data_IF_919094715341
#
_entry.id   IF_919094715341
#
_cell.length_a   1.000
_cell.length_b   1.000
_cell.length_c   1.000
_cell.angle_alpha   90.00
_cell.angle_beta   90.00
_cell.angle_gamma   90.00
#
_symmetry.space_group_name_H-M   'P 1'
#
loop_
_entity.id
_entity.type
_entity.pdbx_description
1 polymer ?
#
# COMPACT_ATOMS: atom_id res chain seq x y z
N UNK A 1 8.97 9.99 -2.04
CA UNK A 1 9.61 9.49 -2.14
C UNK A 1 9.16 8.37 -3.68
N UNK A 2 10.11 8.04 -4.25
CA UNK A 2 9.54 6.92 -4.93
C UNK A 2 9.27 5.74 -4.18
N UNK A 3 8.21 4.46 -4.48
CA UNK A 3 7.82 3.28 -4.05
C UNK A 3 9.57 2.44 -4.44
N UNK A 4 9.58 1.87 -3.00
CA UNK A 4 10.78 1.04 -3.15
C UNK A 4 10.60 -0.14 -3.66
N UNK A 5 11.22 -0.97 -4.24
CA UNK A 5 11.71 -2.69 -4.55
C UNK A 5 10.53 -3.54 -3.70
N UNK A 6 10.82 -3.11 -2.84
CA UNK A 6 10.20 -4.38 -2.13
C UNK A 6 8.92 -3.84 -1.05
N UNK A 7 8.13 -2.68 -1.32
CA UNK A 7 6.79 -2.28 -0.62
C UNK A 7 5.79 -3.08 -1.28
N UNK A 8 4.70 -3.78 -1.29
CA UNK A 8 3.91 -4.57 -1.19
C UNK A 8 2.49 -3.94 -0.60
N UNK A 9 1.50 -3.74 -1.56
CA UNK A 9 0.48 -3.47 -0.61
C UNK A 9 -0.56 -5.03 -0.66
N UNK A 10 -1.01 -5.62 -0.07
CA UNK A 10 -1.56 -7.23 0.11
C UNK A 10 -2.97 -6.79 0.57
N UNK A 11 -4.09 -7.39 -0.20
CA UNK A 11 -5.38 -7.23 0.84
C UNK A 11 -5.98 -9.23 1.41
N UNK A 12 -5.50 -8.94 2.55
CA UNK A 12 -5.71 -10.41 3.16
C UNK A 12 -7.34 -10.63 3.22
N UNK A 13 -7.61 -11.57 1.82
CA UNK A 13 -9.23 -12.21 1.75
C UNK A 13 -9.97 -12.67 2.90
N UNK A 14 -8.70 -13.74 3.99
CA UNK A 14 -9.65 -13.85 4.96
C UNK A 14 -9.74 -13.24 6.35
N UNK A 15 -9.30 -12.45 6.51
CA UNK A 15 -9.37 -10.69 7.95
C UNK A 15 -9.72 -9.80 7.32
N UNK A 16 -9.60 -9.85 5.91
CA UNK A 16 -10.19 -8.37 4.80
C UNK A 16 -9.43 -7.31 4.94
N UNK A 17 -8.34 -7.59 5.70
CA UNK A 17 -7.40 -6.54 5.74
C UNK A 17 -6.58 -6.19 4.68
N UNK A 18 -6.05 -4.52 4.37
CA UNK A 18 -5.20 -4.25 3.63
C UNK A 18 -3.59 -4.14 4.37
N UNK A 19 -2.72 -5.08 4.02
CA UNK A 19 -1.29 -5.16 4.74
C UNK A 19 -0.81 -4.25 3.94
N UNK A 20 0.08 -3.65 4.54
CA UNK A 20 1.14 -2.52 3.72
C UNK A 20 2.78 -3.15 4.56
N UNK A 21 3.54 -4.01 3.19
CA UNK A 21 4.69 -4.16 4.07
C UNK A 21 5.85 -3.27 3.32
N UNK A 22 6.97 -2.63 4.16
CA UNK A 22 7.68 -2.03 4.22
C UNK A 22 8.93 -2.33 5.05
N UNK A 23 10.11 -2.68 4.57
CA UNK A 23 10.82 -2.85 5.41
C UNK A 23 11.00 -3.64 6.55
N UNK A 24 10.63 -4.52 6.45
CA UNK A 24 10.18 -6.13 7.23
C UNK A 24 8.91 -5.51 8.69
N UNK A 25 8.53 -4.34 7.90
CA UNK A 25 7.08 -3.65 8.92
C UNK A 25 6.15 -4.41 7.93
N UNK A 26 5.09 -4.14 9.23
CA UNK A 26 3.37 -4.80 8.43
C UNK A 26 2.90 -3.44 8.94
N UNK A 27 1.89 -3.10 8.24
CA UNK A 27 0.79 -2.43 8.94
C UNK A 27 -0.32 -2.53 8.39
N UNK A 28 -1.35 -2.80 9.13
CA UNK A 28 -2.52 -3.43 9.06
C UNK A 28 -3.63 -2.45 8.93
N UNK A 29 -4.58 -2.56 7.83
CA UNK A 29 -5.53 -1.18 7.25
C UNK A 29 -6.81 -2.28 7.51
N UNK A 30 -7.94 -1.45 8.68
CA UNK A 30 -9.51 -2.03 8.28
C UNK A 30 -10.07 -3.53 8.13
N UNK A 31 -11.44 -3.41 7.99
CA UNK A 31 -11.71 -4.49 7.65
C UNK A 31 -12.87 -4.03 6.26
N UNK A 32 -12.24 -4.64 5.15
CA UNK A 32 -12.46 -3.84 3.74
C UNK A 32 -13.86 -5.15 3.11
N UNK A 33 -14.73 -4.75 2.92
CA UNK A 33 -16.17 -5.80 1.80
C UNK A 33 -15.20 -5.79 0.70
N UNK A 34 -14.49 -5.02 0.15
CA UNK A 34 -14.10 -5.29 -1.28
C UNK A 34 -12.30 -4.60 -1.44
N UNK A 35 -11.65 -6.07 -2.06
CA UNK A 35 -10.86 -5.79 -2.52
C UNK A 35 -9.84 -4.28 -2.97
N UNK A 36 -10.89 -3.64 -3.79
CA UNK A 36 -10.26 -2.09 -4.11
C UNK A 36 -9.97 -1.12 -3.18
N UNK A 37 -11.43 -1.13 -2.08
CA UNK A 37 -11.48 -0.30 -0.72
C UNK A 37 -10.10 -0.55 -0.10
N UNK A 38 -9.70 -1.89 -0.09
CA UNK A 38 -8.29 -2.29 0.42
C UNK A 38 -7.03 -1.72 -0.21
N UNK A 39 -7.00 -1.84 -1.33
CA UNK A 39 -5.71 -0.93 -1.83
C UNK A 39 -6.16 0.60 -1.67
N UNK A 40 -7.19 1.02 -1.94
CA UNK A 40 -7.36 2.27 -1.70
C UNK A 40 -6.69 3.14 -0.35
N UNK A 41 -6.76 2.29 0.54
CA UNK A 41 -6.55 2.31 1.73
C UNK A 41 -4.92 1.99 2.22
N UNK A 42 -4.12 1.43 1.53
CA UNK A 42 -3.17 1.02 1.48
C UNK A 42 -2.24 2.01 0.66
N UNK A 43 -2.81 2.66 -0.43
CA UNK A 43 -2.45 3.70 -1.43
C UNK A 43 -2.47 5.14 -0.51
N UNK A 44 -3.27 5.34 0.04
CA UNK A 44 -3.50 6.76 0.96
C UNK A 44 -2.50 6.32 2.50
N UNK A 45 -2.74 5.09 2.62
CA UNK A 45 -1.04 5.48 3.98
C UNK A 45 -0.05 5.67 3.11
N UNK A 46 0.00 4.89 2.43
CA UNK A 46 1.67 5.31 1.62
C UNK A 46 1.84 6.88 0.54
N UNK A 47 0.76 7.66 0.45
CA UNK A 47 0.46 8.85 -0.01
C UNK A 47 0.83 9.66 1.59
N UNK A 48 0.42 9.76 2.71
CA UNK A 48 0.16 10.15 3.64
C UNK A 48 1.90 9.84 4.32
N UNK A 49 2.34 9.01 4.03
CA UNK A 49 4.19 8.74 4.48
C UNK A 49 5.09 9.59 3.38
N UNK A 50 4.08 10.10 2.33
CA UNK A 50 5.04 10.64 1.26
C UNK A 50 5.61 9.81 0.17
N UNK A 51 5.16 8.75 0.05
CA UNK A 51 5.44 8.10 -0.92
C UNK A 51 4.42 8.04 -2.22
N UNK A 52 5.34 8.19 -3.11
CA UNK A 52 4.04 8.19 -4.79
C UNK A 52 5.03 8.18 -6.04
N UNK A 53 4.05 7.12 -7.07
CA UNK A 53 4.36 6.66 -7.89
C UNK A 53 4.87 8.07 -9.21
N UNK A 54 4.51 9.53 -8.86
CA UNK A 54 4.89 10.02 -9.81
C UNK A 54 6.46 10.49 -10.00
N UNK A 55 7.29 10.03 -9.26
CA UNK A 55 8.73 10.08 -9.32
C UNK A 55 9.83 9.26 -10.55
N UNK A 56 8.34 7.78 -10.75
CA UNK A 56 9.03 6.85 -11.73
C UNK A 56 8.91 6.75 -13.06
N UNK A 57 7.47 7.61 -12.89
CA UNK A 57 6.91 7.97 -14.60
C UNK A 57 8.41 9.08 -14.88
N UNK A 58 9.00 10.02 -14.53
CA UNK A 58 9.91 11.02 -15.31
C UNK A 58 11.34 10.52 -15.61
N UNK A 59 11.50 9.24 -15.30
CA UNK A 59 12.86 8.82 -15.44
C UNK A 59 12.46 7.35 -16.88
N UNK A 60 11.44 7.22 -17.62
CA UNK A 60 11.18 6.33 -18.49
C UNK A 60 11.47 6.99 -19.75
#
# INVERSE_FOLDING_TARGET
MTYEDRMQIVFDTVSKMAVVIFREKLTFHGSFTTRNAAYQAGEDHCRLMGWDDAQRAKVS
#
